data_IF_389656357591
#
_entry.id   IF_389656357591
#
_cell.length_a   1.000
_cell.length_b   1.000
_cell.length_c   1.000
_cell.angle_alpha   90.00
_cell.angle_beta   90.00
_cell.angle_gamma   90.00
#
_symmetry.space_group_name_H-M   'P 1'
#
loop_
_entity.id
_entity.type
_entity.pdbx_description
1 polymer ?
#
# COMPACT_ATOMS: atom_id res chain seq x y z
N UNK A 1 11.61 -33.52 -6.33
CA UNK A 1 10.47 -34.46 -5.58
C UNK A 1 10.72 -34.04 -3.81
N UNK A 2 9.72 -33.01 -3.48
CA UNK A 2 9.25 -33.53 -2.25
C UNK A 2 7.87 -32.18 -2.16
N UNK A 3 7.21 -32.73 -1.92
CA UNK A 3 5.53 -32.31 -1.57
C UNK A 3 5.63 -31.15 -0.33
N UNK A 4 5.49 -30.00 -0.28
CA UNK A 4 4.52 -29.56 1.33
C UNK A 4 3.16 -29.33 0.99
N UNK A 5 2.43 -30.04 1.68
CA UNK A 5 1.01 -30.22 2.23
C UNK A 5 0.97 -28.92 2.81
N UNK A 6 -0.41 -27.96 2.09
CA UNK A 6 -1.26 -26.99 3.59
C UNK A 6 -2.30 -27.92 3.86
N UNK A 7 -2.10 -28.05 5.04
CA UNK A 7 -3.76 -28.18 6.05
C UNK A 7 -4.35 -26.75 6.20
N UNK A 8 -5.54 -26.96 5.51
CA UNK A 8 -6.51 -25.93 5.73
C UNK A 8 -7.38 -25.76 7.08
N UNK A 9 -6.94 -25.26 8.14
CA UNK A 9 -7.83 -25.05 9.13
C UNK A 9 -8.72 -24.49 9.04
N UNK A 10 -10.04 -25.16 9.02
CA UNK A 10 -11.48 -24.60 9.25
C UNK A 10 -12.17 -24.47 10.36
N UNK A 11 -12.85 -23.37 11.72
CA UNK A 11 -13.09 -23.82 12.70
C UNK A 11 -14.83 -24.08 12.56
N UNK A 12 -14.65 -25.36 13.34
CA UNK A 12 -16.12 -26.38 13.22
C UNK A 12 -17.27 -24.88 13.49
N UNK A 13 -18.38 -25.25 12.54
CA UNK A 13 -19.75 -24.12 13.04
C UNK A 13 -20.25 -25.20 14.13
N UNK A 14 -20.85 -24.38 15.49
CA UNK A 14 -21.40 -24.59 16.32
C UNK A 14 -22.89 -25.18 15.74
N UNK A 15 -23.24 -26.46 15.71
CA UNK A 15 -24.38 -26.79 15.60
C UNK A 15 -25.69 -25.85 17.03
N UNK A 16 -26.66 -25.52 16.65
CA UNK A 16 -27.73 -25.37 17.26
C UNK A 16 -28.57 -26.24 17.99
N UNK A 17 -28.93 -27.01 19.17
CA UNK A 17 -29.28 -28.61 19.01
C UNK A 17 -30.80 -28.37 19.47
N UNK A 18 -31.46 -26.96 19.34
CA UNK A 18 -33.13 -27.32 20.01
C UNK A 18 -33.65 -27.23 18.61
N UNK A 19 -34.74 -28.20 18.13
CA UNK A 19 -36.03 -28.19 17.51
C UNK A 19 -37.06 -27.58 18.61
N UNK A 20 -37.75 -26.50 18.64
CA UNK A 20 -38.99 -25.97 19.17
C UNK A 20 -40.17 -26.47 18.40
N UNK A 21 -40.46 -28.42 19.47
CA UNK A 21 -41.68 -28.69 18.90
C UNK A 21 -42.63 -28.22 19.84
N UNK A 22 -43.67 -27.15 19.54
CA UNK A 22 -44.76 -27.14 19.76
C UNK A 22 -46.11 -27.92 20.00
N UNK A 23 -46.32 -28.81 20.84
CA UNK A 23 -47.35 -29.58 20.61
C UNK A 23 -49.07 -28.53 20.69
N UNK A 24 -49.18 -28.72 19.61
CA UNK A 24 -51.26 -28.57 19.43
C UNK A 24 -51.85 -29.09 19.76
N UNK A 25 -52.47 -28.58 20.92
CA UNK A 25 -53.68 -28.72 22.29
C UNK A 25 -54.80 -28.90 21.69
N UNK A 26 -55.22 -29.74 20.98
CA UNK A 26 -56.88 -29.64 21.41
C UNK A 26 -57.46 -29.20 22.32
N UNK A 27 -58.11 -28.19 22.53
CA UNK A 27 -59.03 -28.06 23.62
C UNK A 27 -60.47 -26.80 23.46
N UNK A 28 -61.57 -27.93 22.68
CA UNK A 28 -62.35 -27.87 22.80
C UNK A 28 -63.40 -27.57 24.28
N UNK A 29 -63.65 -26.07 23.98
CA UNK A 29 -64.84 -25.68 25.23
C UNK A 29 -65.72 -25.17 24.31
N UNK A 30 -67.16 -25.87 24.55
CA UNK A 30 -68.07 -25.33 24.23
C UNK A 30 -68.84 -24.12 25.09
N UNK A 31 -68.75 -22.74 24.96
CA UNK A 31 -69.53 -21.65 25.33
C UNK A 31 -70.59 -21.28 24.85
N UNK A 32 -71.73 -21.08 25.51
CA UNK A 32 -73.01 -21.07 25.25
C UNK A 32 -73.74 -19.98 24.71
N UNK A 33 -74.54 -20.02 23.65
CA UNK A 33 -75.19 -18.99 22.90
C UNK A 33 -75.97 -18.22 23.92
N UNK A 34 -75.96 -17.33 23.80
CA UNK A 34 -77.13 -15.97 24.01
C UNK A 34 -76.15 -14.15 25.17
N UNK A 35 -77.05 -13.36 24.58
CA UNK A 35 -78.24 -12.75 23.51
C UNK A 35 -77.23 -12.13 22.75
N UNK A 36 -78.01 -11.41 21.79
CA UNK A 36 -77.83 -10.76 20.48
C UNK A 36 -77.64 -10.03 20.68
N UNK A 37 -76.34 -9.44 20.95
CA UNK A 37 -76.06 -7.84 20.10
C UNK A 37 -75.48 -7.44 18.74
N UNK A 38 -76.02 -6.27 18.39
CA UNK A 38 -76.93 -5.98 17.33
C UNK A 38 -75.68 -5.85 15.81
N UNK A 39 -75.81 -6.24 14.89
CA UNK A 39 -75.18 -6.67 13.89
C UNK A 39 -75.03 -4.76 13.40
N UNK A 40 -74.34 -4.10 13.65
CA UNK A 40 -73.67 -2.50 13.52
C UNK A 40 -73.33 -2.68 11.95
N UNK A 41 -74.12 -1.84 11.32
CA UNK A 41 -73.88 -1.66 9.93
C UNK A 41 -72.46 -1.23 9.49
N UNK A 42 -72.18 -1.96 8.39
CA UNK A 42 -71.05 -2.18 7.88
C UNK A 42 -70.47 -0.27 7.71
N UNK A 43 -69.86 -0.56 8.70
CA UNK A 43 -68.70 0.95 8.46
C UNK A 43 -67.90 1.10 7.06
N UNK A 44 -68.25 2.12 6.59
CA UNK A 44 -67.79 2.21 5.29
C UNK A 44 -66.04 2.10 5.41
N UNK A 45 -65.52 1.14 4.75
CA UNK A 45 -64.28 0.69 4.66
C UNK A 45 -63.24 1.94 4.60
N UNK A 46 -63.23 2.42 5.75
CA UNK A 46 -61.83 3.28 5.22
C UNK A 46 -60.70 3.10 4.41
N UNK A 47 -60.84 3.69 3.26
CA UNK A 47 -60.20 3.47 2.27
C UNK A 47 -58.58 3.77 3.15
N UNK A 48 -57.75 2.78 3.50
CA UNK A 48 -56.76 3.42 4.46
C UNK A 48 -55.68 3.53 3.05
N UNK A 49 -54.91 5.10 3.11
CA UNK A 49 -54.11 5.78 2.33
C UNK A 49 -52.95 4.73 1.77
N UNK A 50 -53.19 3.39 1.05
CA UNK A 50 -52.24 2.88 0.77
C UNK A 50 -51.59 3.66 -0.27
N UNK A 51 -52.26 4.29 -1.45
CA UNK A 51 -51.07 4.88 -2.27
C UNK A 51 -50.42 5.75 -1.68
N UNK A 52 -50.65 6.71 -0.60
CA UNK A 52 -49.58 7.34 0.54
C UNK A 52 -48.94 6.82 0.65
N UNK A 53 -49.20 5.86 1.26
CA UNK A 53 -47.91 4.88 1.91
C UNK A 53 -46.67 3.96 0.94
N UNK A 54 -47.63 3.61 -0.09
CA UNK A 54 -46.54 3.46 -1.32
C UNK A 54 -45.64 4.33 -1.96
N UNK A 55 -46.20 5.61 -1.98
CA UNK A 55 -45.52 6.65 -2.80
C UNK A 55 -44.24 6.98 -1.45
N UNK A 56 -44.65 7.29 -0.46
CA UNK A 56 -44.14 7.37 0.59
C UNK A 56 -42.92 6.68 0.79
N UNK A 57 -42.79 5.19 1.26
CA UNK A 57 -42.05 4.44 0.60
C UNK A 57 -41.08 4.54 -0.67
N UNK A 58 -41.55 4.28 -1.58
CA UNK A 58 -40.91 4.35 -3.13
C UNK A 58 -39.81 5.88 -3.31
N UNK A 59 -40.20 7.01 -2.40
CA UNK A 59 -39.52 8.11 -2.43
C UNK A 59 -38.36 8.11 -1.07
N UNK A 60 -38.55 7.31 0.04
CA UNK A 60 -37.72 6.75 0.92
C UNK A 60 -36.40 5.92 0.21
N UNK A 61 -37.05 5.13 -0.53
CA UNK A 61 -35.98 3.93 -1.08
C UNK A 61 -34.93 4.92 -2.66
N UNK A 62 -35.71 6.07 -3.02
CA UNK A 62 -35.17 6.58 -3.90
C UNK A 62 -34.18 7.72 -3.40
N UNK A 63 -34.42 8.07 -2.26
CA UNK A 63 -33.66 9.10 -1.45
C UNK A 63 -32.24 8.71 -1.03
N UNK A 64 -32.31 7.55 -0.17
CA UNK A 64 -31.36 6.19 0.03
C UNK A 64 -30.53 5.62 -1.06
N UNK A 65 -31.05 5.46 -2.48
CA UNK A 65 -29.98 5.16 -3.86
C UNK A 65 -29.38 6.26 -3.81
N UNK A 66 -29.96 7.26 -3.50
CA UNK A 66 -29.13 9.03 -4.25
C UNK A 66 -28.03 9.09 -2.90
N UNK A 67 -28.12 8.60 -1.33
CA UNK A 67 -27.17 8.83 -0.66
C UNK A 67 -26.08 7.73 -1.03
N UNK A 68 -26.63 6.35 -1.45
CA UNK A 68 -25.39 5.75 -1.64
C UNK A 68 -24.60 6.10 -2.99
N UNK A 69 -25.45 6.78 -3.91
CA UNK A 69 -24.48 6.63 -4.81
C UNK A 69 -23.43 7.78 -4.84
N UNK A 70 -24.06 8.93 -3.92
CA UNK A 70 -23.14 10.16 -3.81
C UNK A 70 -22.17 9.83 -2.81
N UNK A 71 -22.42 8.42 -1.71
CA UNK A 71 -21.21 7.77 -0.94
C UNK A 71 -19.98 7.31 -2.02
N UNK A 72 -20.46 6.56 -2.88
CA UNK A 72 -19.54 5.60 -3.49
C UNK A 72 -18.78 6.48 -4.88
N UNK A 73 -19.77 7.63 -5.14
CA UNK A 73 -18.84 8.57 -5.92
C UNK A 73 -17.78 9.79 -5.32
N UNK A 74 -17.88 9.80 -3.89
CA UNK A 74 -17.13 10.44 -3.15
C UNK A 74 -16.06 9.73 -3.05
N UNK A 75 -16.04 8.36 -2.33
CA UNK A 75 -14.80 7.07 -2.16
C UNK A 75 -14.70 7.08 -3.63
N UNK A 76 -14.93 6.48 -4.57
CA UNK A 76 -13.92 6.46 -6.26
C UNK A 76 -13.60 7.84 -6.48
N UNK A 77 -13.72 9.33 -5.86
CA UNK A 77 -12.76 10.02 -6.48
C UNK A 77 -11.97 10.50 -5.79
N UNK A 78 -11.74 10.15 -4.22
CA UNK A 78 -10.90 9.87 -3.31
C UNK A 78 -9.78 9.24 -3.76
N UNK A 79 -9.96 7.60 -4.26
CA UNK A 79 -9.10 6.81 -4.92
C UNK A 79 -8.75 6.99 -6.14
N UNK A 80 -9.21 8.05 -6.89
CA UNK A 80 -8.93 7.92 -8.28
C UNK A 80 -7.63 9.66 -8.30
N UNK A 81 -7.86 10.14 -6.65
CA UNK A 81 -6.86 11.14 -6.50
C UNK A 81 -5.95 10.57 -5.95
N UNK A 82 -5.56 9.42 -5.05
CA UNK A 82 -4.77 8.58 -4.60
C UNK A 82 -4.31 8.63 -5.22
N UNK A 83 -4.48 7.60 -6.40
CA UNK A 83 -3.73 7.25 -7.49
C UNK A 83 -3.21 7.71 -8.63
N UNK A 84 -3.76 9.42 -8.89
CA UNK A 84 -2.82 10.09 -9.47
C UNK A 84 -1.64 10.83 -8.97
N UNK A 85 -2.04 10.92 -7.43
CA UNK A 85 -0.90 11.43 -6.28
C UNK A 85 -0.21 10.64 -6.21
N UNK A 86 -0.04 9.29 -7.00
CA UNK A 86 1.05 8.08 -6.72
C UNK A 86 1.77 8.18 -8.30
N UNK A 87 1.15 9.03 -9.62
CA UNK A 87 2.00 9.08 -10.69
C UNK A 87 3.54 9.56 -9.90
N UNK A 88 4.46 9.23 -10.25
CA UNK A 88 5.97 9.14 -10.27
C UNK A 88 5.82 10.54 -10.57
N UNK A 89 6.98 11.71 -10.47
CA UNK A 89 7.48 12.87 -10.52
C UNK A 89 7.54 11.92 -12.05
N UNK A 90 7.96 12.83 -13.38
CA UNK A 90 8.15 11.73 -15.11
C UNK A 90 9.23 11.84 -14.46
N UNK A 91 9.90 10.79 -13.95
CA UNK A 91 11.14 9.92 -13.91
C UNK A 91 12.26 10.98 -15.16
N UNK A 92 13.34 11.67 -14.20
CA UNK A 92 13.95 12.83 -14.88
C UNK A 92 14.80 11.80 -15.83
N UNK A 93 15.10 11.73 -17.45
CA UNK A 93 15.24 11.14 -17.91
C UNK A 93 16.71 10.93 -17.37
N UNK A 94 17.61 9.89 -17.58
CA UNK A 94 19.04 9.62 -16.98
C UNK A 94 20.03 10.86 -18.07
N UNK A 95 20.44 11.44 -17.56
CA UNK A 95 21.34 12.41 -18.43
C UNK A 95 22.15 11.81 -19.89
N UNK A 96 22.14 12.62 -20.84
CA UNK A 96 23.36 12.01 -22.12
C UNK A 96 24.39 11.67 -21.25
N UNK A 97 25.08 10.89 -22.27
CA UNK A 97 26.86 10.10 -21.71
C UNK A 97 27.43 11.08 -22.20
N UNK A 98 27.56 11.88 -22.56
CA UNK A 98 28.22 13.23 -22.84
C UNK A 98 28.55 14.54 -21.61
N UNK A 99 26.99 14.35 -20.76
CA UNK A 99 27.36 15.42 -19.94
C UNK A 99 28.59 15.35 -18.79
N UNK A 100 29.18 16.54 -18.87
CA UNK A 100 30.50 17.13 -17.86
C UNK A 100 29.52 16.67 -16.34
N UNK A 101 30.27 15.49 -15.72
CA UNK A 101 30.05 15.44 -14.30
C UNK A 101 30.64 15.73 -13.52
N UNK A 102 30.57 16.68 -12.60
CA UNK A 102 31.34 17.37 -11.59
C UNK A 102 31.11 16.35 -9.67
N UNK A 103 32.72 15.71 -9.55
CA UNK A 103 32.51 15.33 -8.60
C UNK A 103 31.84 16.03 -7.04
N UNK A 104 30.83 15.29 -6.51
CA UNK A 104 29.89 16.82 -5.69
C UNK A 104 30.60 15.86 -4.07
N UNK A 105 30.84 14.40 -3.96
CA UNK A 105 31.61 13.80 -2.85
C UNK A 105 32.17 12.31 -3.18
N UNK A 106 33.24 12.12 -2.41
CA UNK A 106 33.81 10.71 -2.96
C UNK A 106 33.88 9.95 -2.21
N UNK A 107 33.53 8.30 -1.95
CA UNK A 107 33.93 7.76 -0.98
C UNK A 107 33.25 8.33 0.10
N UNK A 108 32.20 9.24 0.67
CA UNK A 108 31.94 9.28 2.10
C UNK A 108 31.14 7.86 2.76
N UNK A 109 31.48 7.72 4.05
CA UNK A 109 31.15 7.01 4.14
C UNK A 109 29.68 7.01 5.17
N UNK A 110 28.60 6.35 4.73
CA UNK A 110 27.19 6.06 5.38
C UNK A 110 27.02 4.84 5.83
N UNK A 111 26.63 4.99 7.53
CA UNK A 111 26.30 4.25 8.33
C UNK A 111 24.93 4.21 8.62
N UNK A 112 24.36 2.99 8.47
CA UNK A 112 22.51 2.50 8.81
C UNK A 112 22.39 1.97 10.07
N UNK A 113 22.60 2.56 11.23
CA UNK A 113 21.82 1.56 12.32
C UNK A 113 20.76 1.99 12.62
N UNK A 114 20.13 0.61 13.02
CA UNK A 114 18.64 0.63 12.72
C UNK A 114 18.21 -0.90 13.66
N UNK A 115 17.43 -0.92 14.47
CA UNK A 115 16.88 -1.90 15.25
C UNK A 115 16.02 -2.89 14.19
N UNK A 116 15.92 -3.83 14.80
CA UNK A 116 15.04 -5.07 13.90
C UNK A 116 13.65 -4.77 13.71
N UNK A 117 13.68 -5.09 12.01
CA UNK A 117 12.13 -4.83 11.39
C UNK A 117 11.73 -3.36 11.53
N UNK A 118 13.10 -2.43 11.51
CA UNK A 118 12.94 -0.77 11.07
C UNK A 118 12.82 -0.79 10.07
N UNK A 119 12.93 0.63 9.76
CA UNK A 119 12.15 1.18 8.22
C UNK A 119 13.52 2.69 8.30
N UNK A 120 14.57 2.99 8.02
CA UNK A 120 15.12 4.07 7.50
C UNK A 120 15.19 4.68 6.28
N UNK A 121 15.31 5.84 6.69
CA UNK A 121 15.27 6.58 5.00
C UNK A 121 16.76 7.64 4.67
N UNK A 122 17.18 7.20 3.99
CA UNK A 122 18.62 7.83 3.12
C UNK A 122 18.91 9.12 2.17
N UNK A 123 19.56 9.89 2.48
CA UNK A 123 19.22 11.18 1.39
C UNK A 123 21.17 11.07 1.11
N UNK A 124 20.78 10.96 -0.62
CA UNK A 124 22.31 10.95 -0.97
C UNK A 124 22.50 12.26 -1.78
N UNK A 125 21.34 13.46 -1.72
CA UNK A 125 21.83 14.75 -2.31
C UNK A 125 23.30 15.16 -0.70
N UNK A 126 22.68 15.30 0.49
CA UNK A 126 23.55 15.28 1.50
C UNK A 126 23.80 13.74 2.36
N UNK A 127 24.80 13.09 2.22
CA UNK A 127 25.08 11.52 2.45
C UNK A 127 24.56 11.26 3.79
N UNK A 128 24.01 10.99 4.03
CA UNK A 128 23.12 11.04 5.74
C UNK A 128 22.02 10.22 5.42
N UNK A 129 21.91 8.70 7.10
CA UNK A 129 21.14 8.45 7.28
C UNK A 129 20.15 9.01 8.43
N UNK A 130 18.69 8.69 8.37
CA UNK A 130 17.86 9.07 9.02
C UNK A 130 17.20 9.95 8.58
N UNK A 131 17.16 10.60 6.97
CA UNK A 131 16.49 11.34 6.48
C UNK A 131 14.53 11.56 6.25
N UNK A 132 13.88 12.60 5.78
CA UNK A 132 12.74 12.04 6.01
C UNK A 132 12.41 11.61 4.74
N UNK A 133 11.10 10.69 4.86
CA UNK A 133 10.78 9.95 3.85
C UNK A 133 10.66 10.83 2.10
N UNK A 134 10.18 12.06 2.45
CA UNK A 134 9.65 12.75 1.19
C UNK A 134 11.27 13.46 0.62
N UNK A 135 12.28 12.99 1.12
CA UNK A 135 13.77 14.42 0.90
C UNK A 135 14.83 12.86 0.78
N UNK A 136 14.37 11.41 0.63
CA UNK A 136 14.94 10.39 0.77
C UNK A 136 15.28 9.75 -0.54
N UNK A 137 16.30 9.41 -1.08
CA UNK A 137 16.81 8.68 -2.29
C UNK A 137 15.99 6.88 -1.94
N UNK A 138 16.85 6.37 -0.66
CA UNK A 138 16.97 5.14 -0.84
C UNK A 138 16.07 4.41 0.34
N UNK A 139 14.98 3.78 0.70
CA UNK A 139 14.85 3.38 1.96
C UNK A 139 15.42 2.20 2.46
N UNK A 140 15.97 2.06 3.55
CA UNK A 140 16.84 0.51 3.95
C UNK A 140 15.30 -0.14 4.68
N UNK A 141 15.04 -1.34 4.72
CA UNK A 141 13.99 -2.31 5.48
C UNK A 141 14.83 -3.38 5.98
N UNK A 142 15.03 -3.33 7.21
CA UNK A 142 15.79 -4.24 8.33
C UNK A 142 15.09 -5.61 8.21
N UNK A 143 15.74 -6.25 7.97
CA UNK A 143 14.69 -7.80 8.29
C UNK A 143 15.57 -7.89 9.62
N UNK A 144 15.00 -9.10 10.39
CA UNK A 144 15.58 -10.40 11.36
C UNK A 144 14.70 -11.47 10.99
N UNK A 145 16.38 -12.42 11.68
CA UNK A 145 16.14 -13.72 10.92
C UNK A 145 17.05 -14.01 9.94
N UNK A 146 16.66 -14.97 9.18
CA UNK A 146 17.28 -15.70 7.78
C UNK A 146 17.37 -14.50 6.95
N UNK A 147 16.43 -13.58 7.07
CA UNK A 147 15.90 -12.72 5.75
C UNK A 147 17.36 -11.26 5.86
N UNK A 148 17.97 -11.33 4.50
CA UNK A 148 18.68 -9.96 4.24
C UNK A 148 17.97 -8.54 4.07
N UNK A 149 18.29 -7.83 4.86
CA UNK A 149 17.77 -6.00 4.38
C UNK A 149 17.96 -6.07 3.20
N UNK A 150 17.23 -4.84 2.89
CA UNK A 150 16.74 -4.49 1.45
C UNK A 150 16.97 -2.98 1.41
N UNK A 151 17.50 -2.63 0.38
CA UNK A 151 17.52 -1.66 -0.68
C UNK A 151 16.46 -1.21 -1.34
N UNK A 152 15.69 0.08 -1.20
CA UNK A 152 14.73 0.34 -2.43
C UNK A 152 14.41 1.68 -2.89
N UNK A 153 14.22 2.07 -3.97
CA UNK A 153 14.36 3.45 -4.41
C UNK A 153 13.37 4.17 -3.51
N UNK A 154 13.20 5.45 -2.90
CA UNK A 154 12.62 5.96 -2.21
C UNK A 154 11.94 7.30 -3.39
N UNK A 155 10.85 8.30 -2.20
CA UNK A 155 10.50 9.11 -3.25
C UNK A 155 11.86 10.79 -3.77
N UNK A 156 12.97 10.27 -3.34
CA UNK A 156 13.99 11.46 -3.83
C UNK A 156 14.56 11.02 -4.67
N UNK A 157 14.42 9.60 -5.40
CA UNK A 157 14.95 9.15 -6.43
C UNK A 157 14.23 9.25 -7.66
N UNK A 158 15.07 9.40 -8.57
CA UNK A 158 14.15 9.53 -10.64
C UNK A 158 14.86 8.25 -11.05
N UNK A 159 15.81 7.58 -10.48
CA UNK A 159 15.70 6.44 -10.74
C UNK A 159 17.40 5.80 -10.23
N UNK A 160 17.18 4.04 -10.69
CA UNK A 160 18.05 3.34 -10.31
C UNK A 160 18.81 1.73 -10.51
N UNK A 161 20.22 1.43 -10.83
CA UNK A 161 20.08 0.30 -11.29
C UNK A 161 21.04 -0.88 -10.56
N UNK A 162 20.89 -1.74 -10.16
CA UNK A 162 22.43 -2.57 -9.58
C UNK A 162 23.35 -2.98 -10.44
N UNK A 163 24.69 -2.57 -10.13
CA UNK A 163 25.85 -2.98 -11.18
C UNK A 163 26.70 -4.08 -10.25
N UNK A 164 27.96 -4.42 -10.85
CA UNK A 164 28.76 -5.65 -10.28
C UNK A 164 30.23 -5.04 -9.98
N UNK A 165 30.06 -3.33 -9.90
CA UNK A 165 31.78 -3.19 -10.06
C UNK A 165 31.60 -1.36 -9.44
N UNK A 166 32.51 -1.37 -8.39
CA UNK A 166 32.41 -0.39 -7.38
C UNK A 166 33.39 1.01 -7.91
N UNK A 167 34.21 0.27 -9.67
CA UNK A 167 35.15 1.33 -10.28
C UNK A 167 34.11 2.42 -11.41
N UNK A 168 32.68 2.13 -11.02
CA UNK A 168 31.62 2.66 -12.34
C UNK A 168 31.65 4.39 -12.08
N UNK A 169 31.76 5.10 -13.06
CA UNK A 169 32.13 6.89 -13.35
C UNK A 169 30.33 6.69 -13.72
N UNK A 170 30.52 8.23 -13.65
CA UNK A 170 28.69 8.53 -13.79
C UNK A 170 27.65 8.29 -14.98
N UNK A 171 28.87 8.53 -16.31
CA UNK A 171 28.26 8.05 -17.55
C UNK A 171 28.11 6.71 -16.94
N UNK A 172 28.29 5.31 -16.88
CA UNK A 172 28.42 4.59 -16.51
C UNK A 172 27.23 3.94 -15.47
N UNK A 173 26.94 4.44 -14.57
CA UNK A 173 25.75 4.84 -13.88
C UNK A 173 24.55 5.00 -14.99
N UNK A 174 25.01 6.52 -15.35
CA UNK A 174 23.57 6.47 -16.28
C UNK A 174 23.25 5.57 -17.13
N UNK A 175 24.38 4.93 -17.85
CA UNK A 175 23.87 3.81 -18.90
C UNK A 175 23.00 2.44 -18.62
N UNK A 176 23.88 2.59 -17.39
CA UNK A 176 23.47 1.26 -16.07
C UNK A 176 21.56 1.82 -16.11
N UNK A 177 21.51 2.30 -15.34
CA UNK A 177 20.00 3.29 -15.11
C UNK A 177 19.45 3.04 -16.34
N UNK A 178 19.44 3.19 -17.29
CA UNK A 178 18.82 3.50 -19.05
C UNK A 178 18.97 1.90 -19.14
N UNK A 179 19.69 0.77 -19.15
CA UNK A 179 19.44 -0.77 -19.93
C UNK A 179 19.01 -1.19 -18.62
N UNK A 180 19.49 -1.20 -17.48
CA UNK A 180 18.59 -2.32 -16.81
C UNK A 180 17.83 -1.48 -15.10
N UNK A 181 16.89 -0.59 -15.65
CA UNK A 181 16.52 0.30 -14.69
C UNK A 181 16.16 -1.01 -13.31
N UNK A 182 16.05 -0.60 -12.19
CA UNK A 182 15.44 -1.15 -11.23
C UNK A 182 13.43 -0.15 -11.00
N UNK A 183 13.36 -1.59 -11.66
CA UNK A 183 11.35 -1.11 -11.78
C UNK A 183 10.30 -0.49 -10.33
N UNK A 184 9.46 -0.41 -10.59
CA UNK A 184 8.58 -0.32 -9.12
C UNK A 184 8.32 -1.43 -8.26
N UNK A 185 8.92 -0.78 -6.91
CA UNK A 185 8.71 -1.94 -6.09
C UNK A 185 10.27 -2.89 -6.01
N UNK A 186 11.08 -2.47 -7.31
CA UNK A 186 12.06 -3.29 -7.16
C UNK A 186 12.98 -3.50 -5.20
N UNK A 187 13.48 -4.65 -5.23
CA UNK A 187 14.37 -4.52 -4.06
C UNK A 187 15.67 -5.15 -4.25
N UNK A 188 16.98 -4.64 -3.68
CA UNK A 188 18.41 -4.58 -3.49
C UNK A 188 18.51 -5.47 -2.30
N UNK A 189 19.09 -6.85 -2.39
CA UNK A 189 19.54 -7.39 -1.18
C UNK A 189 20.57 -6.78 -0.52
N UNK A 190 20.91 -6.12 0.64
CA UNK A 190 22.01 -5.94 1.16
C UNK A 190 22.86 -7.10 1.71
N UNK A 191 23.82 -7.00 1.15
CA UNK A 191 24.77 -7.41 1.28
C UNK A 191 26.14 -7.03 1.17
N UNK A 192 27.25 -7.73 1.32
CA UNK A 192 28.74 -6.77 1.16
C UNK A 192 28.90 -6.82 -0.57
N UNK A 193 29.31 -5.97 -0.58
CA UNK A 193 29.91 -5.55 -2.47
C UNK A 193 29.07 -5.71 -3.08
N UNK A 194 27.78 -5.30 -2.88
CA UNK A 194 26.48 -4.90 -3.60
C UNK A 194 26.59 -3.82 -3.93
N UNK A 195 26.73 -3.11 -5.41
CA UNK A 195 26.54 -1.82 -5.59
C UNK A 195 25.13 -1.27 -6.61
N UNK A 196 25.31 0.06 -6.15
CA UNK A 196 23.93 0.62 -6.51
C UNK A 196 24.20 1.42 -7.41
N UNK A 197 23.42 1.94 -8.22
CA UNK A 197 23.96 3.09 -9.26
C UNK A 197 22.53 4.02 -9.06
N UNK A 198 22.29 5.73 -8.43
CA UNK A 198 21.30 5.85 -8.26
C UNK A 198 21.41 7.55 -8.91
N UNK A 199 20.13 7.78 -9.27
CA UNK A 199 19.93 9.56 -10.00
C UNK A 199 18.65 9.59 -9.01
N UNK A 200 19.47 10.51 -7.94
CA UNK A 200 18.48 11.97 -7.75
C UNK A 200 17.15 12.72 -8.15
N UNK A 201 16.59 13.20 -7.32
CA UNK A 201 15.57 13.74 -8.38
C UNK A 201 15.38 15.07 -7.48
N UNK A 202 16.14 15.33 -7.03
CA UNK A 202 16.55 16.89 -6.35
C UNK A 202 17.04 17.91 -8.23
N UNK A 203 16.96 19.63 -7.46
CA UNK A 203 17.60 20.08 -8.65
C UNK A 203 18.73 20.96 -8.15
N UNK A 204 19.62 20.70 -8.32
CA UNK A 204 19.99 20.35 -9.39
C UNK A 204 20.10 18.21 -9.40
N UNK A 205 19.88 17.24 -9.84
CA UNK A 205 20.05 16.47 -10.08
C UNK A 205 21.78 15.38 -9.71
N UNK A 206 21.75 14.79 -8.63
CA UNK A 206 23.42 13.86 -9.01
C UNK A 206 23.09 12.53 -8.98
N UNK A 207 23.69 11.99 -9.82
CA UNK A 207 24.53 10.64 -10.17
C UNK A 207 25.37 10.07 -8.84
N UNK A 208 25.16 8.89 -8.51
CA UNK A 208 25.27 8.55 -6.97
C UNK A 208 25.93 6.91 -7.12
N UNK A 209 26.95 6.46 -6.41
CA UNK A 209 27.43 5.07 -6.53
C UNK A 209 27.79 4.93 -5.46
N UNK A 210 26.20 3.81 -4.76
CA UNK A 210 26.57 2.80 -3.46
C UNK A 210 27.20 2.10 -3.39
N UNK A 211 28.34 1.74 -2.39
CA UNK A 211 28.85 0.21 -2.27
C UNK A 211 28.27 -0.24 -0.98
N UNK A 212 27.78 -1.26 -0.74
CA UNK A 212 27.85 -1.60 0.57
C UNK A 212 29.30 -2.19 0.99
N UNK A 213 29.79 -1.72 1.95
CA UNK A 213 30.99 -2.16 2.57
C UNK A 213 31.48 -3.27 3.82
N UNK A 214 29.78 -3.37 4.51
CA UNK A 214 29.82 -3.87 5.57
C UNK A 214 28.23 -4.41 5.97
N UNK A 215 27.89 -5.38 6.38
CA UNK A 215 26.54 -6.22 6.68
C UNK A 215 26.43 -6.63 8.16
N UNK A 216 26.22 -6.08 9.15
CA UNK A 216 26.20 -6.31 10.78
C UNK A 216 25.03 -7.31 10.95
N UNK A 217 25.53 -8.56 11.80
CA UNK A 217 24.01 -9.65 12.16
C UNK A 217 23.04 -8.41 12.88
N UNK A 218 23.14 -7.39 13.51
CA UNK A 218 21.49 -6.80 13.96
C UNK A 218 20.66 -5.84 12.75
N UNK A 219 21.22 -6.08 11.96
CA UNK A 219 20.34 -5.05 10.40
C UNK A 219 21.37 -3.95 10.69
N UNK A 220 22.46 -3.63 10.93
CA UNK A 220 23.28 -2.41 10.99
C UNK A 220 24.08 -2.74 9.27
N UNK A 221 24.07 -1.22 8.76
CA UNK A 221 25.15 -1.49 7.41
C UNK A 221 26.11 -0.63 7.43
N UNK A 222 27.19 -0.99 6.70
CA UNK A 222 28.30 0.09 6.31
C UNK A 222 27.90 0.71 5.07
N UNK A 223 28.08 1.21 4.65
CA UNK A 223 27.67 1.91 2.84
C UNK A 223 28.57 2.80 3.25
N UNK A 224 29.47 3.22 1.18
CA UNK A 224 30.45 4.35 1.00
C UNK A 224 29.55 4.75 -0.38
N UNK A 225 29.45 5.81 -0.53
CA UNK A 225 28.56 6.49 -1.44
C UNK A 225 29.85 7.53 -2.19
N UNK A 226 29.83 7.33 -3.44
CA UNK A 226 30.26 8.66 -4.44
C UNK A 226 29.50 8.92 -5.33
N UNK A 227 29.29 10.35 -5.34
CA UNK A 227 28.54 11.72 -6.03
C UNK A 227 29.50 12.11 -7.10
N UNK A 228 27.99 12.64 -8.22
CA UNK A 228 28.64 13.55 -9.66
C UNK A 228 27.34 14.23 -9.77
N UNK A 229 27.51 16.03 -9.65
CA UNK A 229 26.81 16.84 -9.95
C UNK A 229 25.86 16.21 -11.69
N UNK A 230 25.14 16.10 -11.87
CA UNK A 230 24.31 16.17 -13.31
C UNK A 230 24.50 17.40 -13.80
N UNK A 231 25.44 18.16 -14.78
CA UNK A 231 24.62 19.35 -15.39
C UNK A 231 23.55 19.63 -15.76
N UNK A 232 22.84 20.68 -15.49
CA UNK A 232 21.45 21.31 -15.16
C UNK A 232 21.38 21.52 -16.79
#
# INVERSE_FOLDING_TARGET
>A
MSTFRATANTPPRARDPYPASRPRSEEESSIPDGPTEQIGEPRPGKRRNWGLLAAAALALFALNLAGVAIFVAWRASHLARAALQQQPPAAAAPPAPDEDFDVSYAQEPLRVQVGCSAVIFIDLDEPRSNAADKVSDLRYDSRCGDQAPSLTLAAGAAGGSQVKSTDMDAAGCARAIRTSPLGPGASVPVRKGAVLCVLTAAAPARMVLVEITDVGRTGTAGMRATSWKVAA
#
